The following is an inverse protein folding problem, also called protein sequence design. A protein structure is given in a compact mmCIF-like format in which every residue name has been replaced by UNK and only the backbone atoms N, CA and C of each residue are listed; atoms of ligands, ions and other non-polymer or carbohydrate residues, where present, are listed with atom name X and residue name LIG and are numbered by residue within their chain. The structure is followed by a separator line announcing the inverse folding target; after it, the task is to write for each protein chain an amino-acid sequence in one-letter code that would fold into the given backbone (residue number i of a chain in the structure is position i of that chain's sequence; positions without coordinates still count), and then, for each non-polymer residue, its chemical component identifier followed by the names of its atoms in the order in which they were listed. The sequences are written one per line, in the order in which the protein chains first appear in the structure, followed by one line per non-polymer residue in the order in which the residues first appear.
data_IF_167715014236
#
_entry.id   IF_167715014236
#
_cell.length_a   1.000
_cell.length_b   1.000
_cell.length_c   1.000
_cell.angle_alpha   90.00
_cell.angle_beta   90.00
_cell.angle_gamma   90.00
#
_symmetry.space_group_name_H-M   'P 1'
#
loop_
_entity.id
_entity.type
_entity.pdbx_description
1 polymer ?
#
# COMPACT_ATOMS: atom_id res chain seq x y z
N UNK A 1 -20.33 0.20 33.14
CA UNK A 1 -20.68 -0.19 31.66
C UNK A 1 -20.34 1.24 31.03
N UNK A 2 -19.75 0.75 29.26
CA UNK A 2 -18.44 1.72 29.22
C UNK A 2 -17.29 0.92 29.03
N UNK A 3 -17.39 0.38 27.93
CA UNK A 3 -16.05 -0.03 27.56
C UNK A 3 -14.81 0.79 26.73
N UNK A 4 -13.79 0.03 27.02
CA UNK A 4 -12.64 1.44 26.17
C UNK A 4 -12.56 0.75 24.77
N UNK A 5 -13.71 0.97 23.73
CA UNK A 5 -13.74 0.68 22.54
C UNK A 5 -12.94 2.01 21.45
N UNK A 6 -11.97 2.31 22.17
CA UNK A 6 -11.10 2.98 20.81
C UNK A 6 -10.23 2.05 19.72
N UNK A 7 -10.88 1.19 19.02
CA UNK A 7 -10.06 1.59 17.95
C UNK A 7 -8.77 0.54 17.69
N UNK A 8 -8.88 -0.49 18.19
CA UNK A 8 -7.70 -1.70 17.66
C UNK A 8 -6.81 -1.22 16.36
N UNK A 9 -6.13 -0.43 15.86
CA UNK A 9 -5.43 -0.46 14.83
C UNK A 9 -4.35 -1.24 15.45
N UNK A 10 -4.66 -2.45 15.88
CA UNK A 10 -3.77 -3.95 16.13
C UNK A 10 -2.68 -3.50 14.58
N UNK A 11 -1.06 -3.25 15.11
CA UNK A 11 -0.30 -3.63 14.13
C UNK A 11 -0.66 -4.93 13.27
N UNK A 12 -1.39 -4.54 12.30
CA UNK A 12 -2.24 -5.77 11.55
C UNK A 12 -0.52 -6.78 11.08
N UNK A 13 -0.59 -8.01 11.68
CA UNK A 13 1.15 -8.43 11.66
C UNK A 13 2.13 -8.43 10.55
N UNK A 14 3.26 -7.43 11.19
CA UNK A 14 3.99 -7.50 9.75
C UNK A 14 4.67 -8.27 9.50
N UNK A 15 3.94 -8.70 8.32
CA UNK A 15 4.44 -9.62 7.54
C UNK A 15 5.79 -8.96 7.21
N UNK A 16 6.91 -9.35 7.56
CA UNK A 16 7.76 -9.30 7.02
C UNK A 16 8.65 -9.31 5.77
N UNK A 17 7.82 -9.40 4.73
CA UNK A 17 8.52 -10.16 3.27
C UNK A 17 9.97 -10.08 2.87
N UNK A 18 10.97 -9.74 3.35
CA UNK A 18 12.42 -9.04 3.19
C UNK A 18 13.24 -8.83 4.39
N UNK A 19 12.42 -9.28 5.63
CA UNK A 19 13.37 -8.57 6.55
C UNK A 19 13.17 -7.24 7.34
N UNK A 20 13.75 -7.18 7.87
CA UNK A 20 12.84 -5.72 8.54
C UNK A 20 13.40 -4.39 8.19
N UNK A 21 14.72 -4.66 8.12
CA UNK A 21 15.66 -3.06 7.56
C UNK A 21 15.43 -3.21 6.21
N UNK A 22 15.31 -4.31 5.25
CA UNK A 22 15.41 -3.83 3.95
C UNK A 22 14.32 -3.03 3.38
N UNK A 23 13.07 -3.36 3.52
CA UNK A 23 11.89 -2.65 3.29
C UNK A 23 11.53 -1.53 3.60
N UNK A 24 12.72 -0.69 5.04
CA UNK A 24 12.71 0.39 5.53
C UNK A 24 13.58 1.40 4.80
N UNK A 25 14.21 0.58 4.76
CA UNK A 25 15.39 1.32 3.64
C UNK A 25 15.00 1.73 2.21
N UNK A 26 14.00 0.19 1.64
CA UNK A 26 13.70 0.85 0.48
C UNK A 26 12.35 1.81 0.46
N UNK A 27 11.48 1.83 1.21
CA UNK A 27 10.36 2.76 1.89
C UNK A 27 10.99 4.34 2.14
N UNK A 28 12.10 4.45 2.56
CA UNK A 28 13.23 5.64 2.82
C UNK A 28 13.63 6.42 1.51
N UNK A 29 14.23 5.29 0.60
CA UNK A 29 14.69 5.80 -0.58
C UNK A 29 13.35 6.30 -1.74
N UNK A 30 12.41 5.57 -1.31
CA UNK A 30 11.13 5.70 -3.03
C UNK A 30 10.82 7.13 -1.88
N UNK A 31 10.95 7.36 -0.65
CA UNK A 31 9.94 8.74 -0.26
C UNK A 31 10.85 9.65 -0.70
N UNK A 32 12.41 9.29 -0.68
CA UNK A 32 13.15 10.25 -0.90
C UNK A 32 12.93 10.94 -2.28
N UNK A 33 13.02 9.67 -3.18
CA UNK A 33 13.16 9.84 -4.57
C UNK A 33 11.57 10.67 -4.71
N UNK A 34 10.41 10.59 -4.62
CA UNK A 34 9.35 11.44 -4.12
C UNK A 34 9.55 12.61 -4.11
N UNK A 35 10.17 12.62 -2.93
CA UNK A 35 10.57 14.82 -2.05
C UNK A 35 11.07 15.23 -3.38
N UNK A 36 12.13 14.54 -4.30
CA UNK A 36 12.94 15.08 -5.07
C UNK A 36 12.10 15.40 -6.69
N UNK A 37 11.48 14.22 -6.51
CA UNK A 37 10.50 14.33 -7.89
C UNK A 37 9.18 14.14 -7.48
N UNK A 38 8.10 14.76 -7.28
CA UNK A 38 6.68 14.27 -7.02
C UNK A 38 6.00 14.04 -7.94
N UNK A 39 6.50 13.69 -9.28
CA UNK A 39 5.61 13.87 -10.04
C UNK A 39 6.14 12.20 -10.98
N UNK A 40 7.02 11.72 -9.87
CA UNK A 40 8.03 10.70 -10.56
C UNK A 40 6.96 8.96 -10.48
N UNK A 41 6.14 8.76 -11.64
CA UNK A 41 5.06 7.61 -11.57
C UNK A 41 6.18 6.23 -11.07
N UNK A 42 7.77 5.97 -11.35
CA UNK A 42 7.80 4.65 -11.47
C UNK A 42 8.39 4.96 -9.64
N UNK A 43 8.75 5.62 -8.91
CA UNK A 43 8.93 5.41 -7.50
C UNK A 43 7.47 5.27 -6.68
N UNK A 44 6.35 5.88 -7.26
CA UNK A 44 5.46 5.95 -6.77
C UNK A 44 4.53 4.50 -7.22
N UNK A 45 4.73 4.13 -8.14
CA UNK A 45 4.71 2.53 -8.31
C UNK A 45 5.34 1.43 -7.46
N UNK A 46 6.95 1.78 -7.58
CA UNK A 46 7.33 1.10 -6.69
C UNK A 46 6.93 1.21 -5.40
N UNK A 47 6.70 1.96 -4.25
CA UNK A 47 6.22 2.64 -3.04
C UNK A 47 5.00 1.36 -2.99
N UNK A 48 4.05 1.84 -4.14
CA UNK A 48 2.67 1.53 -3.84
C UNK A 48 2.97 -0.76 -3.82
N UNK A 49 3.73 -0.44 -4.51
CA UNK A 49 4.16 -2.37 -4.62
C UNK A 49 4.68 -2.58 -3.12
N UNK A 50 5.71 -1.74 -2.86
CA UNK A 50 5.78 -2.24 -1.08
C UNK A 50 5.20 -2.47 -0.23
N UNK A 51 4.05 -0.85 -0.55
CA UNK A 51 3.34 -1.28 0.48
C UNK A 51 2.04 -2.72 0.33
N UNK A 52 1.85 -3.43 -1.13
CA UNK A 52 0.79 -4.37 -0.99
C UNK A 52 1.90 -5.64 -0.94
N UNK A 53 3.17 -5.53 -0.86
CA UNK A 53 3.89 -6.49 0.12
C UNK A 53 3.78 -6.18 1.42
N UNK A 54 3.27 -5.31 2.18
CA UNK A 54 3.90 -5.00 3.70
C UNK A 54 2.32 -5.60 4.17
N UNK A 55 1.52 -6.52 3.14
CA UNK A 55 0.00 -6.39 3.28
C UNK A 55 -0.95 -4.76 3.74
N UNK A 56 -0.36 -4.16 3.47
CA UNK A 56 -0.95 -2.70 3.31
C UNK A 56 -1.71 -2.26 1.58
N UNK A 57 -2.26 -3.56 1.63
CA UNK A 57 -3.31 -3.04 0.40
C UNK A 57 -4.52 -2.33 -0.17
N UNK A 58 -4.46 -1.40 0.99
CA UNK A 58 -5.57 -0.19 1.04
C UNK A 58 -4.35 0.98 0.47
N UNK A 59 -3.56 1.46 1.62
CA UNK A 59 -2.55 2.41 1.20
C UNK A 59 -1.81 2.34 -0.49
N UNK A 60 -1.77 1.15 -0.68
CA UNK A 60 -0.75 0.72 -1.62
C UNK A 60 -2.43 1.56 -2.91
N UNK A 61 -3.37 0.98 -2.63
CA UNK A 61 -4.48 1.56 -3.37
C UNK A 61 -4.89 2.96 -4.14
N UNK A 62 -4.58 3.38 -2.87
CA UNK A 62 -4.10 5.09 -3.19
C UNK A 62 -2.99 5.60 -3.56
N UNK A 63 -2.41 5.08 -3.54
CA UNK A 63 -1.02 5.42 -4.37
C UNK A 63 -1.19 5.19 -5.70
N UNK A 64 -1.72 3.79 -5.89
CA UNK A 64 -1.62 3.42 -7.55
C UNK A 64 -3.02 4.31 -8.38
N UNK A 65 -3.78 4.73 -7.54
CA UNK A 65 -5.27 6.00 -7.83
C UNK A 65 -4.24 6.86 -8.57
N UNK A 66 -3.16 7.48 -7.37
CA UNK A 66 -2.69 8.90 -7.77
C UNK A 66 -2.01 8.47 -8.91
N UNK A 67 -1.48 7.50 -9.30
CA UNK A 67 -0.48 7.16 -10.14
C UNK A 67 -1.31 7.39 -11.57
N UNK A 68 -2.48 6.29 -11.55
CA UNK A 68 -3.75 6.49 -12.80
C UNK A 68 -4.27 8.16 -12.84
N UNK A 69 -4.09 8.97 -11.94
CA UNK A 69 -4.54 10.38 -12.07
C UNK A 69 -3.33 11.15 -12.91
N UNK A 70 -2.61 10.80 -13.28
CA UNK A 70 -1.39 11.51 -13.56
C UNK A 70 -1.31 10.98 -14.96
N UNK A 71 -0.99 9.63 -14.89
CA UNK A 71 -0.64 8.37 -15.62
C UNK A 71 -1.82 7.78 -16.03
N UNK A 72 -3.11 8.16 -17.00
CA UNK A 72 -3.77 6.97 -16.89
C UNK A 72 -3.55 5.73 -17.46
N UNK A 73 -3.10 6.03 -18.54
CA UNK A 73 -2.57 4.70 -19.10
C UNK A 73 -1.64 3.68 -18.62
N UNK A 74 -1.01 4.10 -17.61
CA UNK A 74 -0.20 3.25 -16.89
C UNK A 74 -0.69 1.67 -16.35
N UNK A 75 -0.10 0.92 -16.77
CA UNK A 75 -0.13 -0.55 -16.99
C UNK A 75 -0.07 -1.39 -15.21
N UNK A 76 0.75 -0.93 -15.23
CA UNK A 76 1.52 -1.19 -13.35
C UNK A 76 0.60 -0.90 -12.97
N UNK A 77 0.00 0.68 -12.91
CA UNK A 77 -0.93 0.72 -12.00
C UNK A 77 -2.35 -0.04 -11.93
N UNK A 78 -3.02 -0.08 -13.17
CA UNK A 78 -3.97 -0.85 -12.82
C UNK A 78 -4.08 -1.87 -12.85
N UNK A 79 -2.89 -3.08 -13.07
CA UNK A 79 -2.18 -4.17 -12.75
C UNK A 79 -2.27 -4.14 -11.20
N UNK A 80 -1.62 -3.18 -10.42
CA UNK A 80 -1.49 -2.55 -9.29
C UNK A 80 -2.62 -2.78 -8.18
N UNK A 81 -3.90 -2.27 -8.83
CA UNK A 81 -5.48 -1.56 -8.16
C UNK A 81 -6.33 -2.74 -8.57
N UNK A 82 -5.55 -3.55 -9.53
CA UNK A 82 -6.49 -5.08 -9.36
C UNK A 82 -6.12 -6.13 -8.16
N UNK A 83 -4.71 -6.18 -8.06
CA UNK A 83 -3.90 -6.96 -6.99
C UNK A 83 -4.73 -6.47 -5.82
N UNK A 84 -4.76 -4.64 -5.81
CA UNK A 84 -5.06 -4.55 -4.45
C UNK A 84 -6.78 -5.04 -4.12
N UNK A 85 -7.72 -4.57 -4.89
CA UNK A 85 -9.14 -5.00 -5.12
C UNK A 85 -9.37 -6.73 -4.70
N UNK A 86 -8.15 -7.67 -5.30
CA UNK A 86 -8.83 -8.84 -5.16
C UNK A 86 -7.96 -9.43 -3.21
N UNK A 87 -7.38 -8.14 -2.85
CA UNK A 87 -6.45 -9.20 -1.56
C UNK A 87 -7.78 -7.90 -0.15
N UNK A 88 -8.19 -7.13 -1.04
CA UNK A 88 -9.43 -6.03 -0.28
C UNK A 88 -10.76 -6.81 -0.44
N UNK A 89 -11.05 -7.13 -1.33
CA UNK A 89 -12.22 -7.88 -1.80
C UNK A 89 -12.21 -9.32 -0.76
N UNK A 90 -10.97 -9.72 0.00
CA UNK A 90 -11.88 -10.46 0.91
C UNK A 90 -11.53 -9.20 2.37
N UNK A 91 -12.85 -8.92 2.54
CA UNK A 91 -13.66 -8.09 4.25
C UNK A 91 -13.98 -10.02 4.53
N UNK A 92 -14.01 -10.38 5.43
CA UNK A 92 -14.48 -11.55 6.09
C UNK A 92 -16.06 -11.66 5.93
N UNK A 93 -16.69 -12.00 5.04
CA UNK A 93 -17.94 -12.49 5.22
C UNK A 93 -17.52 -14.14 6.35
N UNK A 94 -17.98 -13.64 7.59
CA UNK A 94 -18.61 -14.83 8.39
C UNK A 94 -18.27 -14.04 10.21
N UNK A 95 -19.29 -12.87 10.03
CA UNK A 95 -19.81 -12.91 11.48
C UNK A 95 -21.37 -12.51 11.06
N UNK A 96 -22.30 -13.77 10.59
CA UNK A 96 -23.47 -13.59 11.33
C UNK A 96 -23.63 -13.66 13.11
#
# INVERSE_FOLDING_TARGET
MSGPERNSREPRRRTDPFGSEDWLAQLIRLQDALTLCPTDITSRCELAALLEALGQPEEAFVNWKAVLSTDPNNLTAREGMARCHRKVGRPLQSSL
#
